data_IF_486708110295
#
_entry.id   IF_486708110295
#
_cell.length_a   1.000
_cell.length_b   1.000
_cell.length_c   1.000
_cell.angle_alpha   90.00
_cell.angle_beta   90.00
_cell.angle_gamma   90.00
#
_symmetry.space_group_name_H-M   'P 1'
#
loop_
_entity.id
_entity.type
_entity.pdbx_description
1 polymer ?
#
# COMPACT_ATOMS: atom_id res chain seq x y z
N UNK A 1 6.66 -9.68 -34.36
CA UNK A 1 5.82 -10.16 -34.17
C UNK A 1 4.31 -9.56 -35.04
N UNK A 2 3.43 -9.30 -35.73
CA UNK A 2 2.43 -8.71 -35.94
C UNK A 2 1.01 -9.03 -35.42
N UNK A 3 1.64 -10.26 -34.93
CA UNK A 3 -0.11 -10.45 -33.27
C UNK A 3 0.24 -9.64 -32.21
N UNK A 4 1.64 -9.26 -31.66
CA UNK A 4 1.53 -8.48 -30.46
C UNK A 4 1.25 -7.15 -30.07
N UNK A 5 0.99 -7.54 -29.03
CA UNK A 5 0.39 -6.02 -28.10
C UNK A 5 1.01 -5.17 -27.68
N UNK A 6 2.45 -5.86 -27.46
CA UNK A 6 3.55 -5.41 -26.82
C UNK A 6 3.39 -4.77 -25.72
N UNK A 7 2.96 -5.79 -25.02
CA UNK A 7 2.13 -6.26 -23.34
C UNK A 7 3.52 -7.17 -22.47
N UNK A 8 3.64 -6.66 -21.27
CA UNK A 8 4.40 -7.26 -20.49
C UNK A 8 4.13 -8.77 -20.18
N UNK A 9 2.54 -8.88 -19.86
CA UNK A 9 2.09 -10.04 -19.38
C UNK A 9 1.92 -11.18 -20.59
N UNK A 10 1.06 -10.24 -21.70
CA UNK A 10 0.94 -11.08 -22.98
C UNK A 10 1.54 -11.51 -23.75
N UNK A 11 2.74 -11.44 -23.76
CA UNK A 11 4.07 -10.77 -24.94
C UNK A 11 5.39 -11.44 -24.45
N UNK A 12 5.69 -10.38 -23.59
CA UNK A 12 7.11 -10.08 -22.99
C UNK A 12 7.35 -11.44 -22.07
N UNK A 13 6.84 -11.81 -20.83
CA UNK A 13 6.47 -12.93 -19.54
C UNK A 13 6.56 -14.07 -20.52
N UNK A 14 5.59 -14.70 -21.64
CA UNK A 14 5.81 -15.88 -22.10
C UNK A 14 6.48 -16.51 -23.14
N UNK A 15 7.01 -15.05 -23.69
CA UNK A 15 8.32 -15.11 -24.58
C UNK A 15 9.44 -16.04 -23.39
N UNK A 16 10.08 -15.06 -22.29
CA UNK A 16 10.88 -15.71 -21.35
C UNK A 16 10.48 -16.65 -20.62
N UNK A 17 9.58 -17.35 -20.20
CA UNK A 17 9.12 -18.41 -19.97
C UNK A 17 9.34 -19.60 -21.17
N UNK A 18 9.34 -18.95 -22.37
CA UNK A 18 9.38 -20.49 -23.31
C UNK A 18 10.96 -20.30 -23.81
N UNK A 19 11.79 -19.62 -23.57
CA UNK A 19 13.20 -19.80 -23.59
C UNK A 19 14.12 -20.20 -22.11
N UNK A 20 13.20 -20.46 -21.02
CA UNK A 20 13.60 -20.52 -20.18
C UNK A 20 14.60 -19.35 -19.03
N UNK A 21 14.41 -18.26 -19.80
CA UNK A 21 14.56 -17.07 -19.25
C UNK A 21 14.19 -16.37 -17.96
N UNK A 22 12.50 -17.46 -17.93
CA UNK A 22 11.59 -16.49 -16.87
C UNK A 22 12.25 -16.98 -14.93
N UNK A 23 12.14 -16.32 -14.08
CA UNK A 23 12.34 -16.65 -12.82
C UNK A 23 11.80 -15.99 -12.13
N UNK A 24 11.09 -16.72 -11.11
CA UNK A 24 10.28 -15.97 -10.06
C UNK A 24 11.01 -15.67 -8.43
N UNK A 25 10.65 -14.39 -8.25
CA UNK A 25 11.04 -13.61 -6.92
C UNK A 25 9.47 -14.20 -6.00
N UNK A 26 10.18 -14.26 -4.39
CA UNK A 26 9.13 -14.90 -3.80
C UNK A 26 9.30 -13.36 -3.24
N UNK A 27 8.12 -12.79 -2.85
CA UNK A 27 7.46 -11.45 -2.74
C UNK A 27 8.09 -11.79 -0.96
N UNK A 28 7.23 -12.60 -0.34
CA UNK A 28 7.64 -12.49 1.09
C UNK A 28 9.24 -12.74 1.85
N UNK A 29 10.22 -12.56 0.79
CA UNK A 29 11.31 -12.78 1.26
C UNK A 29 11.82 -11.28 1.48
N UNK A 30 10.98 -10.50 1.21
CA UNK A 30 11.82 -9.24 1.49
C UNK A 30 11.80 -9.02 3.04
N UNK A 31 12.20 -8.14 3.01
CA UNK A 31 12.74 -7.20 4.75
C UNK A 31 12.17 -6.05 4.80
N UNK A 32 10.74 -5.65 4.97
CA UNK A 32 11.23 -3.89 5.33
C UNK A 32 11.56 -3.73 6.19
N UNK A 33 12.66 -2.87 7.02
CA UNK A 33 12.92 -1.89 7.99
C UNK A 33 12.23 -1.80 9.01
N UNK A 34 12.05 -1.84 10.08
CA UNK A 34 10.56 -2.21 11.17
C UNK A 34 9.65 -2.32 11.11
N UNK A 35 9.38 -3.45 10.47
CA UNK A 35 8.52 -4.23 10.13
C UNK A 35 8.33 -5.76 11.25
N UNK A 36 7.21 -5.51 11.35
CA UNK A 36 6.55 -6.77 12.46
C UNK A 36 5.76 -7.90 11.86
N UNK A 37 5.50 -9.10 12.83
CA UNK A 37 5.10 -10.37 12.40
C UNK A 37 3.74 -10.08 11.47
N UNK A 38 2.84 -8.62 11.83
CA UNK A 38 2.08 -8.19 11.49
C UNK A 38 1.34 -7.54 10.08
N UNK A 39 2.61 -6.77 9.71
CA UNK A 39 2.34 -5.60 8.68
C UNK A 39 3.65 -6.69 7.42
N UNK A 40 4.17 -7.27 7.67
CA UNK A 40 4.70 -8.29 6.67
C UNK A 40 4.15 -9.09 5.55
N UNK A 41 4.73 -8.48 4.67
CA UNK A 41 4.25 -8.88 3.35
C UNK A 41 2.68 -8.04 2.69
N UNK A 42 2.35 -6.97 3.43
CA UNK A 42 1.48 -6.57 3.25
C UNK A 42 1.08 -5.66 1.71
N UNK A 43 0.22 -5.93 1.04
CA UNK A 43 -0.15 -5.70 -0.29
C UNK A 43 -1.58 -5.62 -0.75
N UNK A 44 -2.33 -4.91 -1.55
CA UNK A 44 -3.00 -4.75 -1.79
C UNK A 44 -3.29 -4.29 -3.38
N UNK A 45 -4.20 -4.95 -3.80
CA UNK A 45 -4.27 -4.33 -5.28
C UNK A 45 -5.82 -3.02 -5.85
N UNK A 46 -6.24 -2.80 -4.51
CA UNK A 46 -7.37 -1.89 -4.80
C UNK A 46 -7.76 -1.58 -6.09
N UNK A 47 -8.25 -2.41 -6.66
CA UNK A 47 -9.13 -2.57 -8.20
C UNK A 47 -10.65 -2.03 -8.45
N UNK A 48 -11.41 -2.00 -6.77
CA UNK A 48 -12.81 -2.33 -6.78
C UNK A 48 -12.95 -1.29 -5.55
N UNK A 49 -14.26 -0.69 -5.84
CA UNK A 49 -14.90 0.07 -4.50
C UNK A 49 -14.47 -0.53 -3.11
N UNK A 50 -15.12 -1.93 -2.80
CA UNK A 50 -14.70 -2.54 -1.59
C UNK A 50 -13.24 -2.55 -1.46
N UNK A 51 -12.43 -2.82 -1.98
CA UNK A 51 -11.16 -2.95 -1.75
C UNK A 51 -10.16 -1.97 -1.53
N UNK A 52 -11.00 -0.50 -1.94
CA UNK A 52 -10.54 0.69 -1.74
C UNK A 52 -10.97 0.88 -0.72
N UNK A 53 -12.30 0.82 0.26
CA UNK A 53 -12.83 1.13 1.29
C UNK A 53 -12.08 -0.17 2.43
N UNK A 54 -12.02 -1.26 2.26
CA UNK A 54 -11.27 -1.86 3.06
C UNK A 54 -9.97 -1.77 3.32
N UNK A 55 -8.98 -1.22 1.91
CA UNK A 55 -7.42 -0.81 2.89
C UNK A 55 -7.48 0.75 2.99
N UNK A 56 -8.53 1.46 3.56
CA UNK A 56 -8.70 2.34 3.90
C UNK A 56 -8.84 2.03 5.43
N UNK A 57 -9.86 1.13 5.73
CA UNK A 57 -10.17 0.42 7.31
C UNK A 57 -9.31 -0.11 7.78
N UNK A 58 -8.66 -1.00 6.75
CA UNK A 58 -6.86 -1.30 7.62
C UNK A 58 -6.27 -0.19 8.38
N UNK A 59 -6.05 0.89 7.95
CA UNK A 59 -5.41 2.20 8.45
C UNK A 59 -5.88 2.65 10.33
N UNK A 60 -7.47 2.45 10.21
CA UNK A 60 -8.16 3.00 10.91
C UNK A 60 -8.33 2.10 12.24
N UNK A 61 -7.86 1.15 12.09
CA UNK A 61 -7.93 -0.10 13.01
C UNK A 61 -7.48 0.12 14.39
N UNK A 62 -7.95 -0.49 15.42
CA UNK A 62 -7.08 -0.45 16.68
C UNK A 62 -5.57 -1.05 16.13
N UNK A 63 -5.33 -1.86 15.74
CA UNK A 63 -3.94 -2.42 15.44
C UNK A 63 -4.01 -2.85 13.54
N UNK A 64 -3.45 -1.66 13.03
CA UNK A 64 -3.28 -1.33 11.71
C UNK A 64 -2.45 -2.20 11.65
N UNK A 65 -2.90 -2.87 10.08
CA UNK A 65 -2.26 -3.91 9.46
C UNK A 65 -1.17 -2.99 8.51
N UNK A 66 -1.60 -2.24 8.36
CA UNK A 66 -0.80 -1.16 7.20
C UNK A 66 0.02 0.25 8.59
N UNK A 67 1.00 -0.46 8.77
CA UNK A 67 1.90 0.60 9.60
C UNK A 67 2.48 1.98 9.14
N UNK A 68 1.30 3.01 8.85
CA UNK A 68 2.05 4.01 9.00
C UNK A 68 3.20 4.98 9.93
N UNK A 69 3.20 4.48 10.86
CA UNK A 69 3.82 4.77 11.87
C UNK A 69 5.57 4.00 11.95
N UNK A 70 6.01 3.20 10.94
CA UNK A 70 7.11 2.43 10.67
C UNK A 70 7.99 4.00 10.04
N UNK A 71 8.99 4.50 11.60
CA UNK A 71 10.02 5.83 10.53
C UNK A 71 11.04 4.75 10.06
N UNK A 72 11.10 3.60 10.30
CA UNK A 72 12.68 3.46 9.95
C UNK A 72 12.37 2.54 7.77
N UNK A 73 10.82 2.70 7.35
CA UNK A 73 10.10 2.51 6.60
C UNK A 73 9.53 3.61 6.08
N UNK A 74 9.71 4.98 6.05
CA UNK A 74 9.04 6.04 5.60
C UNK A 74 8.19 6.54 4.66
N UNK A 75 6.99 6.78 4.31
CA UNK A 75 6.15 6.91 3.31
C UNK A 75 6.04 8.36 3.29
N UNK A 76 6.45 9.05 1.77
CA UNK A 76 6.92 10.47 1.35
C UNK A 76 5.54 10.82 0.79
N UNK A 77 5.48 12.09 1.30
CA UNK A 77 4.13 12.52 0.39
C UNK A 77 4.61 14.10 0.27
N UNK A 78 3.35 14.62 -0.59
CA UNK A 78 3.40 16.29 -0.49
C UNK A 78 2.73 17.19 0.77
N UNK A 79 2.82 17.51 2.29
CA UNK A 79 1.88 17.86 2.95
C UNK A 79 2.07 18.88 2.70
N UNK A 80 0.54 19.12 2.36
CA UNK A 80 0.04 21.10 2.40
C UNK A 80 0.50 21.47 3.89
N UNK A 81 0.55 22.45 3.33
CA UNK A 81 0.15 23.65 4.89
C UNK A 81 -1.16 23.75 5.18
N UNK A 82 -1.50 23.35 5.88
CA UNK A 82 -3.11 23.15 6.67
C UNK A 82 -3.25 23.02 8.26
N UNK A 83 -4.09 24.12 8.53
CA UNK A 83 -4.74 24.47 9.68
C UNK A 83 -4.66 23.15 10.65
N UNK A 84 -4.22 23.01 11.89
CA UNK A 84 -4.92 21.61 12.72
C UNK A 84 -6.14 21.34 12.76
N UNK A 85 -6.32 20.05 12.75
CA UNK A 85 -7.59 19.00 13.14
C UNK A 85 -8.19 20.01 14.16
N UNK A 86 -9.22 21.15 13.65
CA UNK A 86 -10.21 21.32 15.35
C UNK A 86 -11.34 21.05 15.41
N UNK A 87 -11.32 20.53 16.65
CA UNK A 87 -12.93 19.89 17.24
C UNK A 87 -13.05 20.91 17.96
N UNK A 88 -14.68 21.23 18.69
CA UNK A 88 -15.49 22.45 18.92
C UNK A 88 -16.88 21.42 19.99
N UNK A 89 -17.16 22.56 20.97
CA UNK A 89 -18.32 21.52 21.46
C UNK A 89 -17.88 20.50 22.43
N UNK A 90 -18.72 19.22 21.48
CA UNK A 90 -18.42 17.61 21.92
C UNK A 90 -18.15 16.90 20.70
N UNK A 91 -16.95 17.79 20.04
CA UNK A 91 -16.47 16.94 18.90
C UNK A 91 -16.12 16.29 18.76
N UNK A 92 -16.00 14.93 18.00
CA UNK A 92 -15.16 13.61 18.55
C UNK A 92 -14.84 13.12 16.82
N UNK A 93 -13.84 12.19 17.10
CA UNK A 93 -13.68 11.29 15.90
C UNK A 93 -13.68 10.16 15.97
N UNK A 94 -14.16 9.30 15.78
CA UNK A 94 -13.87 7.43 15.87
C UNK A 94 -13.57 6.71 14.64
N UNK A 95 -12.72 6.00 14.52
CA UNK A 95 -12.16 4.91 13.60
C UNK A 95 -11.62 6.13 12.58
N UNK A 96 -10.72 7.01 12.99
CA UNK A 96 -9.91 8.26 12.15
C UNK A 96 -8.45 8.31 12.58
N UNK A 97 -7.53 8.69 11.48
CA UNK A 97 -6.71 9.09 11.67
C UNK A 97 -6.37 10.79 11.66
N UNK A 98 -5.86 11.49 12.39
CA UNK A 98 -6.25 12.92 12.67
C UNK A 98 -4.68 13.60 12.44
N UNK A 99 -4.59 14.08 11.70
CA UNK A 99 -3.06 15.17 11.13
C UNK A 99 -2.96 16.22 11.92
N UNK A 100 -1.77 16.26 12.22
CA UNK A 100 -1.50 17.34 13.51
C UNK A 100 -1.41 19.03 12.70
N UNK A 101 -1.58 19.31 11.24
CA UNK A 101 -1.40 20.35 10.72
C UNK A 101 -0.28 20.53 10.77
N UNK A 102 0.03 21.71 9.56
CA UNK A 102 1.43 22.29 9.20
C UNK A 102 1.17 23.84 9.22
#
# INVERSE_FOLDING_TARGET
>A
DEDSLHDMGGDIIPMLTSSGAARVYDFKDNVVPGETERDKGYWRDVGTLDSYYDAHTDLVSVHPIFNLYNRRWPIFTNPPQFPPAKFVESGRAEDSIVGSGL
#
